data_IF_118487088402
#
_entry.id   IF_118487088402
#
_cell.length_a   1.000
_cell.length_b   1.000
_cell.length_c   1.000
_cell.angle_alpha   90.00
_cell.angle_beta   90.00
_cell.angle_gamma   90.00
#
_symmetry.space_group_name_H-M   'P 1'
#
loop_
_entity.id
_entity.type
_entity.pdbx_description
1 polymer ?
#
# COMPACT_ATOMS: atom_id res chain seq x y z
N UNK A 1 63.55 -32.29 -10.71
CA UNK A 1 63.18 -31.08 -11.28
C UNK A 1 61.10 -31.00 -10.79
N UNK A 2 60.68 -30.38 -9.73
CA UNK A 2 59.15 -30.30 -9.71
C UNK A 2 59.19 -29.53 -10.17
N UNK A 3 57.52 -29.97 -11.20
CA UNK A 3 56.75 -28.98 -12.12
C UNK A 3 55.89 -28.56 -10.99
N UNK A 4 55.87 -27.15 -10.39
CA UNK A 4 54.57 -26.34 -10.14
C UNK A 4 53.60 -26.09 -11.15
N UNK A 5 52.49 -26.80 -10.72
CA UNK A 5 50.65 -26.08 -11.60
C UNK A 5 50.33 -24.69 -11.29
N UNK A 6 50.21 -24.06 -11.19
CA UNK A 6 49.51 -22.61 -11.15
C UNK A 6 48.36 -23.03 -11.19
N UNK A 7 47.32 -23.22 -10.92
CA UNK A 7 46.05 -22.72 -11.06
C UNK A 7 45.32 -21.59 -11.06
N UNK A 8 44.84 -20.58 -11.93
CA UNK A 8 44.69 -19.43 -12.13
C UNK A 8 43.08 -19.81 -11.65
N UNK A 9 42.05 -19.67 -10.51
CA UNK A 9 40.94 -19.93 -10.55
C UNK A 9 40.45 -18.03 -11.11
N UNK A 10 39.71 -18.39 -11.83
CA UNK A 10 38.80 -17.16 -12.64
C UNK A 10 37.73 -16.82 -11.76
N UNK A 11 37.54 -15.90 -10.68
CA UNK A 11 36.53 -15.32 -9.87
C UNK A 11 35.65 -14.95 -10.97
N UNK A 12 34.58 -15.33 -11.65
CA UNK A 12 33.15 -15.09 -12.13
C UNK A 12 32.40 -13.96 -10.90
N UNK A 13 32.94 -12.77 -10.96
CA UNK A 13 31.92 -11.40 -10.40
C UNK A 13 30.81 -11.32 -10.97
N UNK A 14 29.74 -12.32 -10.62
CA UNK A 14 28.35 -12.12 -10.74
C UNK A 14 28.07 -10.89 -10.25
N UNK A 15 28.43 -9.64 -10.87
CA UNK A 15 27.05 -8.05 -10.29
C UNK A 15 25.88 -8.45 -11.08
N UNK A 16 25.13 -8.59 -9.49
CA UNK A 16 23.56 -8.70 -9.69
C UNK A 16 23.10 -6.95 -9.67
N UNK A 17 22.69 -7.04 -11.28
CA UNK A 17 22.08 -6.14 -11.64
C UNK A 17 20.74 -6.00 -10.81
N UNK A 18 20.62 -4.59 -9.69
CA UNK A 18 19.10 -4.60 -8.90
C UNK A 18 18.41 -3.38 -9.70
N UNK A 19 17.88 -4.68 -10.38
CA UNK A 19 16.47 -3.65 -11.62
C UNK A 19 15.98 -3.21 -10.54
N UNK A 20 16.15 -1.93 -10.71
CA UNK A 20 14.86 -0.79 -9.94
C UNK A 20 13.90 -1.40 -10.16
N UNK A 21 12.85 -1.01 -8.92
CA UNK A 21 11.06 -1.43 -9.08
C UNK A 21 10.70 -0.69 -10.35
N UNK A 22 9.61 -1.17 -11.53
CA UNK A 22 9.47 -0.22 -12.57
C UNK A 22 8.62 0.44 -11.83
N UNK A 23 9.22 2.00 -12.50
CA UNK A 23 8.31 2.86 -12.29
C UNK A 23 6.74 3.09 -12.58
N UNK A 24 5.69 3.36 -11.47
CA UNK A 24 4.32 3.38 -12.30
C UNK A 24 4.02 4.91 -11.56
N UNK A 25 3.23 5.26 -12.24
CA UNK A 25 2.31 6.57 -11.85
C UNK A 25 0.91 6.59 -12.41
N UNK A 26 0.69 7.76 -11.72
CA UNK A 26 -1.54 7.82 -12.03
C UNK A 26 -1.45 8.04 -13.41
N UNK A 27 -0.92 8.96 -14.19
CA UNK A 27 -0.80 9.43 -15.74
C UNK A 27 0.23 9.27 -16.67
N UNK A 28 -0.15 9.37 -17.93
CA UNK A 28 1.08 8.85 -18.77
C UNK A 28 1.04 7.59 -19.33
N UNK A 29 2.34 6.83 -19.92
CA UNK A 29 2.68 5.84 -20.26
C UNK A 29 2.65 4.97 -19.09
N UNK A 30 2.72 5.59 -18.23
CA UNK A 30 3.28 4.38 -16.59
C UNK A 30 2.01 4.82 -15.91
N UNK A 31 0.61 5.11 -16.61
CA UNK A 31 -0.58 5.33 -15.40
C UNK A 31 -1.60 3.86 -15.55
N UNK A 32 -2.12 4.32 -14.90
CA UNK A 32 -3.32 2.71 -15.08
C UNK A 32 -3.46 2.04 -15.59
N UNK A 33 -4.14 2.31 -16.40
CA UNK A 33 -4.14 1.52 -17.68
C UNK A 33 -3.31 0.80 -18.69
N UNK A 34 -2.09 1.03 -17.75
CA UNK A 34 -0.87 0.30 -18.50
C UNK A 34 -0.25 -0.25 -17.47
N UNK A 35 -0.53 -0.64 -16.03
CA UNK A 35 0.03 -0.92 -15.07
C UNK A 35 0.44 -2.81 -15.16
N UNK A 36 -0.47 -3.36 -15.40
CA UNK A 36 -1.09 -4.90 -16.05
C UNK A 36 0.54 -4.70 -16.93
N UNK A 37 1.46 -3.66 -17.90
CA UNK A 37 2.22 -4.18 -19.00
C UNK A 37 3.52 -3.86 -18.33
N UNK A 38 3.32 -3.38 -17.54
CA UNK A 38 4.35 -3.13 -17.00
C UNK A 38 5.62 -3.26 -16.69
N UNK A 39 5.28 -4.81 -16.25
CA UNK A 39 5.96 -5.43 -15.43
C UNK A 39 4.70 -6.97 -15.31
N UNK A 40 5.47 -8.36 -15.28
CA UNK A 40 4.82 -9.53 -15.13
C UNK A 40 4.41 -9.62 -13.93
N UNK A 41 4.75 -8.87 -12.44
CA UNK A 41 4.57 -9.03 -10.70
C UNK A 41 3.20 -8.12 -11.47
N UNK A 42 2.95 -7.35 -11.96
CA UNK A 42 1.84 -6.60 -11.85
C UNK A 42 0.53 -7.08 -12.90
N UNK A 43 0.66 -8.21 -13.59
CA UNK A 43 -0.37 -8.67 -14.43
C UNK A 43 -1.73 -9.02 -13.62
N UNK A 44 -2.06 -8.80 -12.59
CA UNK A 44 -2.78 -9.28 -11.57
C UNK A 44 -3.59 -7.52 -12.12
N UNK A 45 -3.35 -6.58 -12.28
CA UNK A 45 -3.89 -5.07 -12.53
C UNK A 45 -5.12 -5.60 -14.12
N UNK A 46 -4.83 -6.68 -14.52
CA UNK A 46 -5.64 -6.88 -15.67
C UNK A 46 -6.74 -7.86 -15.49
N UNK A 47 -6.72 -8.31 -13.73
CA UNK A 47 -8.02 -8.96 -13.53
C UNK A 47 -9.69 -8.54 -13.23
N UNK A 48 -10.29 -9.27 -13.12
CA UNK A 48 -11.16 -8.67 -12.51
C UNK A 48 -11.73 -8.29 -11.37
N UNK A 49 -10.92 -8.89 -10.27
CA UNK A 49 -10.92 -8.15 -8.84
C UNK A 49 -10.25 -6.89 -9.00
N UNK A 50 -11.05 -6.15 -8.67
CA UNK A 50 -10.08 -4.42 -8.70
C UNK A 50 -10.04 -3.74 -7.77
N UNK A 51 -9.73 -2.93 -6.93
CA UNK A 51 -9.86 -2.30 -6.18
C UNK A 51 -8.67 -1.32 -6.14
N UNK A 52 -8.64 0.12 -5.74
CA UNK A 52 -10.09 0.79 -5.76
C UNK A 52 -10.94 0.55 -6.37
N UNK A 53 -12.79 0.99 -6.40
CA UNK A 53 -13.62 1.46 -6.92
C UNK A 53 -14.21 2.19 -6.58
N UNK A 54 -15.76 2.59 -8.08
CA UNK A 54 -16.73 3.65 -7.78
C UNK A 54 -17.82 2.36 -6.93
N UNK A 55 -17.91 2.66 -5.96
CA UNK A 55 -19.17 2.19 -4.82
C UNK A 55 -20.54 2.84 -5.55
N UNK A 56 -20.95 2.28 -6.33
CA UNK A 56 -22.44 1.76 -7.17
C UNK A 56 -23.23 1.05 -6.22
N UNK A 57 -24.53 1.21 -6.57
CA UNK A 57 -25.76 0.50 -6.62
C UNK A 57 -25.64 -0.81 -5.24
N UNK A 58 -25.18 0.21 -4.34
CA UNK A 58 -25.04 -0.54 -2.81
C UNK A 58 -26.70 -1.01 -2.29
N UNK A 59 -26.57 -1.98 -1.53
CA UNK A 59 -27.90 -2.37 -1.43
C UNK A 59 -27.68 -2.33 0.50
N UNK A 60 -28.49 -2.12 0.56
CA UNK A 60 -28.61 -1.81 2.36
C UNK A 60 -29.25 -3.29 2.85
N UNK A 61 -28.18 -3.82 3.66
CA UNK A 61 -28.28 -5.39 4.42
C UNK A 61 -27.89 -5.14 6.09
N UNK A 62 -27.94 -5.90 6.76
CA UNK A 62 -27.39 -6.04 7.99
C UNK A 62 -26.72 -6.99 8.18
N UNK A 63 -25.39 -6.17 8.07
CA UNK A 63 -23.70 -6.56 8.21
C UNK A 63 -23.22 -6.72 9.90
N UNK A 64 -22.83 -7.95 9.77
CA UNK A 64 -21.64 -7.91 11.06
C UNK A 64 -20.85 -6.80 10.92
N UNK A 65 -20.77 -6.07 12.33
CA UNK A 65 -20.10 -5.13 12.33
C UNK A 65 -18.58 -5.47 12.65
N UNK A 66 -17.97 -4.27 11.63
CA UNK A 66 -16.07 -4.34 11.88
C UNK A 66 -15.87 -4.10 13.34
N UNK A 67 -14.86 -5.03 14.04
CA UNK A 67 -14.69 -4.84 15.22
C UNK A 67 -12.94 -4.41 14.73
N UNK A 68 -12.81 -3.34 15.38
CA UNK A 68 -11.18 -2.43 15.42
C UNK A 68 -10.43 -2.85 17.33
N UNK A 69 -9.61 -3.33 16.91
CA UNK A 69 -8.77 -3.35 18.31
C UNK A 69 -7.92 -2.22 18.14
N UNK A 70 -7.31 -0.72 17.73
CA UNK A 70 -6.19 0.06 17.63
C UNK A 70 -5.85 0.62 18.90
N UNK A 71 -4.17 0.35 18.39
CA UNK A 71 -3.26 1.32 19.67
C UNK A 71 -2.51 2.07 19.26
N UNK A 72 -2.26 3.03 19.97
CA UNK A 72 -0.84 4.06 19.38
C UNK A 72 0.33 3.37 18.83
N UNK A 73 0.46 3.09 18.23
CA UNK A 73 1.50 2.59 17.29
C UNK A 73 2.71 2.70 15.77
N UNK A 74 2.39 4.08 15.54
CA UNK A 74 3.06 4.49 14.91
C UNK A 74 4.84 4.45 14.59
N UNK A 75 5.09 3.71 14.03
CA UNK A 75 6.64 4.06 13.78
C UNK A 75 7.94 4.64 12.97
N UNK A 76 6.99 4.45 11.66
CA UNK A 76 7.89 5.35 10.68
C UNK A 76 6.90 6.35 9.94
N UNK A 77 7.65 7.27 9.34
CA UNK A 77 6.88 8.25 8.31
C UNK A 77 7.69 7.80 7.21
N UNK A 78 7.06 7.76 5.82
CA UNK A 78 8.16 7.92 4.59
C UNK A 78 7.00 8.69 3.62
N UNK A 79 7.68 9.33 2.79
CA UNK A 79 7.66 9.80 1.27
C UNK A 79 7.98 8.74 0.69
N UNK A 80 7.09 7.75 -0.15
CA UNK A 80 7.95 6.90 -0.93
C UNK A 80 7.85 7.67 -2.49
N UNK A 81 7.33 9.11 -2.90
CA UNK A 81 6.95 9.71 -3.99
C UNK A 81 5.31 9.04 -4.69
N UNK A 82 5.07 8.53 -4.26
CA UNK A 82 3.30 8.84 -4.50
C UNK A 82 2.56 8.38 -3.00
N UNK A 83 3.05 8.37 -1.90
CA UNK A 83 2.03 8.32 -0.57
C UNK A 83 2.69 8.97 0.36
N UNK A 84 2.42 9.70 1.59
CA UNK A 84 3.07 9.29 2.69
C UNK A 84 2.63 8.24 3.49
N UNK A 85 2.90 7.56 4.01
CA UNK A 85 2.83 5.93 4.44
C UNK A 85 3.44 6.10 5.74
N UNK A 86 2.62 5.60 7.03
CA UNK A 86 2.62 5.69 8.72
C UNK A 86 2.65 3.72 8.87
N UNK A 87 4.22 3.20 8.66
CA UNK A 87 3.87 2.04 9.05
C UNK A 87 4.02 2.09 11.08
N UNK A 88 3.05 0.70 11.05
CA UNK A 88 2.70 0.45 12.42
C UNK A 88 3.21 -0.66 12.99
N UNK A 89 3.88 -0.53 14.48
CA UNK A 89 3.67 -1.61 15.16
C UNK A 89 2.37 -2.81 15.32
N UNK A 90 2.94 -3.99 15.65
CA UNK A 90 2.56 -5.41 15.83
C UNK A 90 0.99 -4.72 16.89
N UNK A 91 -0.10 -5.41 17.12
CA UNK A 91 -1.20 -5.21 18.00
C UNK A 91 -2.48 -4.60 18.06
N UNK A 92 -2.45 -4.15 16.50
CA UNK A 92 -3.79 -3.39 16.30
C UNK A 92 -4.49 -4.63 15.13
N UNK A 93 -5.74 -4.81 15.32
CA UNK A 93 -6.10 -5.53 14.65
C UNK A 93 -7.25 -4.87 13.94
N UNK A 94 -7.97 -5.69 13.07
CA UNK A 94 -9.56 -5.66 12.41
C UNK A 94 -9.84 -6.66 12.15
N UNK A 95 -11.11 -6.96 12.52
CA UNK A 95 -11.83 -8.36 12.66
C UNK A 95 -12.69 -8.18 11.50
N UNK A 96 -12.74 -9.56 10.20
CA UNK A 96 -13.67 -8.99 9.41
C UNK A 96 -14.18 -10.42 9.23
N UNK A 97 -15.79 -10.45 9.70
CA UNK A 97 -16.27 -12.16 9.61
C UNK A 97 -15.85 -13.35 10.12
N UNK A 98 -15.17 -12.51 11.71
CA UNK A 98 -14.29 -13.86 12.50
C UNK A 98 -12.82 -14.13 12.07
N UNK A 99 -12.38 -13.28 10.68
CA UNK A 99 -10.99 -13.92 10.15
C UNK A 99 -10.72 -11.91 11.10
N UNK A 100 -9.44 -12.73 11.46
CA UNK A 100 -8.42 -11.32 12.22
C UNK A 100 -7.06 -10.62 11.71
N UNK A 101 -7.18 -9.76 11.17
CA UNK A 101 -6.35 -8.80 10.21
C UNK A 101 -5.10 -7.98 11.04
N UNK A 102 -3.80 -7.94 10.78
CA UNK A 102 -3.25 -7.15 11.65
C UNK A 102 -2.61 -6.26 11.37
N UNK A 103 -2.82 -4.67 11.27
CA UNK A 103 -2.34 -2.94 11.07
C UNK A 103 -0.99 -3.44 10.52
N UNK A 104 -0.93 -2.81 8.96
CA UNK A 104 1.19 -2.99 9.19
C UNK A 104 1.41 -1.76 8.60
N UNK A 105 0.62 -0.88 8.19
CA UNK A 105 0.43 0.81 7.76
C UNK A 105 -1.03 1.25 7.16
N UNK A 106 -0.94 2.46 7.29
CA UNK A 106 -1.61 3.84 6.47
C UNK A 106 -1.18 4.46 5.51
N UNK A 107 -1.79 5.22 4.72
CA UNK A 107 -1.13 6.20 3.70
C UNK A 107 -2.61 6.59 2.94
N UNK A 108 -2.16 7.54 2.15
CA UNK A 108 -2.94 8.68 2.14
C UNK A 108 -2.76 8.71 0.19
N UNK A 109 -4.54 9.25 -0.04
CA UNK A 109 -4.19 9.63 -1.97
C UNK A 109 -5.38 10.80 -1.89
N UNK A 110 -4.73 12.03 -2.45
CA UNK A 110 -5.41 12.93 -2.86
C UNK A 110 -5.31 13.35 -4.80
N UNK A 111 -6.81 13.46 -5.21
CA UNK A 111 -7.97 12.94 -4.40
C UNK A 111 -8.07 11.51 -4.19
N UNK A 112 -9.79 11.40 -4.00
CA UNK A 112 -9.58 9.68 -3.15
C UNK A 112 -9.42 8.71 -4.92
N UNK A 113 -9.28 7.57 -4.39
CA UNK A 113 -8.91 6.27 -5.24
C UNK A 113 -10.05 5.72 -5.52
N UNK A 114 -10.73 5.09 -4.43
CA UNK A 114 -12.63 5.37 -4.37
C UNK A 114 -13.24 6.44 -4.77
N UNK A 115 -14.37 5.99 -5.26
CA UNK A 115 -15.32 7.29 -5.92
C UNK A 115 -16.82 6.32 -4.58
N UNK A 116 -17.82 7.60 -4.54
CA UNK A 116 -18.59 7.24 -3.87
C UNK A 116 -20.02 7.97 -5.09
N UNK A 117 -20.54 6.73 -5.80
CA UNK A 117 -21.53 7.29 -6.92
C UNK A 117 -21.38 8.64 -7.97
N UNK A 118 -20.37 8.08 -8.09
CA UNK A 118 -18.95 8.62 -9.31
C UNK A 118 -18.33 10.09 -8.29
N UNK A 119 -18.83 10.63 -6.99
CA UNK A 119 -18.41 11.31 -6.46
C UNK A 119 -16.95 11.10 -5.73
N UNK A 120 -15.69 11.74 -6.00
CA UNK A 120 -14.03 11.87 -5.59
C UNK A 120 -14.30 12.75 -4.33
N UNK A 121 -13.57 11.94 -3.33
CA UNK A 121 -13.54 13.03 -2.15
C UNK A 121 -11.79 13.78 -2.01
N UNK A 122 -11.61 14.86 -1.18
CA UNK A 122 -10.32 15.45 -1.28
C UNK A 122 -9.20 14.80 -0.87
N UNK A 123 -9.76 13.51 0.03
CA UNK A 123 -8.34 12.60 0.73
C UNK A 123 -9.28 11.42 1.03
N UNK A 124 -8.52 10.28 0.99
CA UNK A 124 -8.92 9.33 1.27
C UNK A 124 -7.83 8.69 1.79
N UNK A 125 -7.94 8.02 3.55
CA UNK A 125 -6.61 7.27 4.13
C UNK A 125 -6.98 5.68 3.90
N UNK A 126 -6.34 5.37 3.64
CA UNK A 126 -6.14 3.78 3.41
C UNK A 126 -5.60 2.60 4.99
N UNK A 127 -6.34 2.29 5.64
CA UNK A 127 -5.56 1.16 6.82
C UNK A 127 -5.54 0.11 6.31
N UNK A 128 -4.42 -0.45 5.70
CA UNK A 128 -3.94 -1.78 5.48
C UNK A 128 -3.37 -2.74 6.29
N UNK A 129 -3.99 -3.55 6.28
CA UNK A 129 -4.11 -5.14 7.44
C UNK A 129 -4.13 -6.43 6.56
N UNK A 130 -3.27 -7.17 7.12
CA UNK A 130 -2.67 -8.45 6.67
C UNK A 130 -3.08 -9.53 7.34
N UNK A 131 -3.82 -10.81 7.32
CA UNK A 131 -3.61 -12.34 8.33
C UNK A 131 -2.44 -12.72 8.15
N UNK A 132 -2.65 -14.14 9.22
CA UNK A 132 -1.66 -14.84 8.43
C UNK A 132 -1.79 -15.98 7.39
N UNK A 133 -2.01 -15.96 6.35
CA UNK A 133 -2.07 -16.14 5.17
C UNK A 133 -1.67 -15.71 4.11
N UNK A 134 -1.44 -14.04 4.87
CA UNK A 134 -1.29 -12.91 3.71
C UNK A 134 -2.26 -12.63 3.05
N UNK A 135 -2.90 -12.61 3.11
CA UNK A 135 -4.48 -11.63 2.64
C UNK A 135 -5.05 -11.14 3.06
N UNK A 136 -5.44 -9.66 2.45
CA UNK A 136 -5.02 -8.27 2.77
C UNK A 136 -6.44 -7.30 2.77
N UNK A 137 -6.57 -6.91 3.78
CA UNK A 137 -8.07 -6.44 3.97
C UNK A 137 -7.88 -4.86 4.33
N UNK A 138 -8.35 -3.65 3.81
CA UNK A 138 -8.14 -2.31 3.45
C UNK A 138 -9.72 -1.80 4.25
N UNK A 139 -9.58 -0.84 5.29
CA UNK A 139 -10.49 0.78 5.33
C UNK A 139 -9.80 1.15 4.95
N UNK A 140 -10.90 1.84 3.95
CA UNK A 140 -10.94 3.13 3.63
C UNK A 140 -11.69 4.06 4.12
N UNK A 141 -11.56 5.24 4.54
CA UNK A 141 -11.53 6.41 4.98
C UNK A 141 -11.66 7.84 4.28
N UNK A 142 -13.02 8.08 3.93
CA UNK A 142 -13.03 9.48 3.35
C UNK A 142 -13.05 10.42 4.02
N UNK A 143 -12.33 11.64 3.34
CA UNK A 143 -12.11 13.29 4.14
C UNK A 143 -12.70 14.18 3.27
N UNK A 144 -13.39 14.97 3.95
CA UNK A 144 -14.23 16.17 3.21
C UNK A 144 -13.52 17.26 3.93
N UNK A 145 -13.21 18.40 3.30
CA UNK A 145 -12.67 20.27 4.17
C UNK A 145 -13.63 20.25 4.88
N UNK A 146 -12.41 20.86 6.25
CA UNK A 146 -13.62 20.98 7.50
C UNK A 146 -12.68 21.53 8.41
N UNK A 147 -12.97 21.51 9.79
CA UNK A 147 -12.30 21.88 10.96
C UNK A 147 -10.70 20.73 10.95
N UNK A 148 -9.15 21.30 11.23
CA UNK A 148 -8.58 20.73 11.42
C UNK A 148 -8.51 19.66 12.27
N UNK A 149 -7.58 18.40 11.51
CA UNK A 149 -7.55 17.15 12.08
C UNK A 149 -6.89 16.95 12.93
N UNK A 150 -6.55 16.69 14.00
CA UNK A 150 -5.31 16.04 14.62
C UNK A 150 -4.56 15.22 14.56
N UNK A 151 -4.78 14.17 14.09
CA UNK A 151 -4.13 12.84 13.73
C UNK A 151 -3.64 13.52 12.52
N UNK A 152 -4.30 13.74 11.78
CA UNK A 152 -3.69 14.42 10.05
C UNK A 152 -2.36 15.07 10.43
N UNK A 153 -2.88 16.37 11.57
CA UNK A 153 -1.56 17.20 11.99
C UNK A 153 -0.34 16.39 12.28
N UNK A 154 -0.28 15.61 12.99
CA UNK A 154 0.64 14.75 13.66
C UNK A 154 1.41 13.94 12.64
N UNK A 155 0.41 12.91 11.70
CA UNK A 155 0.88 12.49 10.29
C UNK A 155 2.08 13.23 9.45
N UNK A 156 1.55 14.21 9.50
CA UNK A 156 2.09 14.94 8.72
C UNK A 156 3.37 16.06 8.80
N UNK A 157 3.14 16.37 10.10
CA UNK A 157 4.51 16.97 11.07
C UNK A 157 5.24 15.90 11.03
N UNK A 158 5.50 14.69 11.02
CA UNK A 158 6.33 13.71 11.42
C UNK A 158 7.08 13.36 9.83
N UNK A 159 6.67 13.97 8.99
CA UNK A 159 7.10 14.14 7.53
C UNK A 159 8.72 14.09 7.32
N UNK A 160 9.54 13.45 6.94
CA UNK A 160 10.73 14.17 6.89
C UNK A 160 10.97 15.02 5.87
N UNK A 161 11.94 16.09 5.56
CA UNK A 161 12.57 17.02 4.79
C UNK A 161 12.88 16.59 3.64
N UNK A 162 12.56 16.81 2.39
CA UNK A 162 12.98 15.91 1.46
C UNK A 162 14.21 16.29 1.27
#
# INVERSE_FOLDING_TARGET
MKKVLLASSLCCLFSSAILAAPHWAYQGDAGPEQWAKLTPEFGQCAGSNQSPVDLMGMVDAKLVPLVLHYQAGGKTVVNNGHTVQVGYAPGSTLQVDGISFELKQFHFHAPSENLIKGKSYPLEGHLVHVNSKGEIAVVAVMYEAGKANTALTEAFRALPAK
#
